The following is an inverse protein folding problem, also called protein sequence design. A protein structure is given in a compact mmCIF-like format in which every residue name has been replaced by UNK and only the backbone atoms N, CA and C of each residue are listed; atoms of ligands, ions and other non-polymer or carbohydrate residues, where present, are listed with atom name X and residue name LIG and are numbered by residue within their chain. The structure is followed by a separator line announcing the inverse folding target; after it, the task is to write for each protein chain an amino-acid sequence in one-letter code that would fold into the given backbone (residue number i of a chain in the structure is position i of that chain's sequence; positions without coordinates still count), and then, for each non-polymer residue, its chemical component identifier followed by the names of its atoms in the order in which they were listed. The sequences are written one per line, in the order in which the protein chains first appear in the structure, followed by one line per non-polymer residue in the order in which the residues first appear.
data_IF_147893187014
#
_entry.id   IF_147893187014
#
_cell.length_a   1.000
_cell.length_b   1.000
_cell.length_c   1.000
_cell.angle_alpha   90.00
_cell.angle_beta   90.00
_cell.angle_gamma   90.00
#
_symmetry.space_group_name_H-M   'P 1'
#
loop_
_entity.id
_entity.type
_entity.pdbx_description
1 polymer ?
#
# COMPACT_ATOMS: atom_id res chain seq x y z
N UNK A 1 5.98 16.71 24.84
CA UNK A 1 5.29 18.11 25.63
C UNK A 1 6.12 19.30 24.86
N UNK A 2 7.08 19.77 24.61
CA UNK A 2 7.65 20.76 23.91
C UNK A 2 5.92 21.34 22.56
N UNK A 3 6.12 20.36 21.60
CA UNK A 3 4.59 20.93 21.12
C UNK A 3 3.26 20.73 21.34
N UNK A 4 3.13 20.32 22.51
CA UNK A 4 1.98 21.38 23.03
C UNK A 4 1.76 21.99 24.07
N UNK A 5 3.10 22.40 24.77
CA UNK A 5 3.56 23.99 25.16
C UNK A 5 3.38 25.03 24.35
N UNK A 6 3.79 24.78 23.12
CA UNK A 6 4.19 26.05 22.00
C UNK A 6 2.40 26.34 21.86
N UNK A 7 1.65 25.16 21.20
CA UNK A 7 0.16 25.37 20.96
C UNK A 7 -0.70 24.45 21.41
N UNK A 8 -1.94 24.15 21.79
CA UNK A 8 -2.81 23.18 22.10
C UNK A 8 -4.04 24.34 21.82
N UNK A 9 -5.01 23.37 21.27
CA UNK A 9 -6.09 23.99 21.53
C UNK A 9 -7.43 23.07 21.43
N UNK A 10 -8.91 23.02 21.79
CA UNK A 10 -9.90 21.94 21.78
C UNK A 10 -10.95 22.37 20.93
N UNK A 11 -11.41 22.23 19.16
CA UNK A 11 -12.19 22.02 18.67
C UNK A 11 -13.03 21.07 18.69
N UNK A 12 -14.81 21.77 18.48
CA UNK A 12 -15.96 20.78 18.39
C UNK A 12 -15.72 19.89 16.83
N UNK A 13 -16.09 18.69 17.30
CA UNK A 13 -16.49 17.99 15.83
C UNK A 13 -17.86 17.69 15.82
N UNK A 14 -18.36 17.10 14.63
CA UNK A 14 -19.79 16.79 13.83
C UNK A 14 -20.62 16.29 14.83
N UNK A 15 -19.71 15.51 15.47
CA UNK A 15 -19.99 14.61 16.27
C UNK A 15 -20.67 14.86 17.97
N UNK A 16 -20.45 16.45 17.75
CA UNK A 16 -20.18 16.70 19.25
C UNK A 16 -19.19 16.57 20.37
N UNK A 17 -18.36 15.51 19.67
CA UNK A 17 -17.20 15.58 20.76
C UNK A 17 -15.96 16.44 20.37
N UNK A 18 -14.95 16.55 21.25
CA UNK A 18 -13.83 17.90 20.82
C UNK A 18 -12.39 17.00 20.34
N UNK A 19 -12.11 17.72 19.67
CA UNK A 19 -10.66 17.33 19.12
C UNK A 19 -9.48 18.16 19.68
N UNK A 20 -8.65 17.72 20.59
CA UNK A 20 -7.51 17.97 21.01
C UNK A 20 -6.51 18.43 19.63
N UNK A 21 -6.22 20.13 19.57
CA UNK A 21 -5.34 19.87 18.31
C UNK A 21 -3.58 20.11 19.09
N UNK A 22 -2.83 19.65 18.80
CA UNK A 22 -1.42 19.84 19.26
C UNK A 22 -0.34 20.50 18.04
N UNK A 23 0.43 21.49 18.68
CA UNK A 23 1.28 22.09 17.79
C UNK A 23 1.02 22.71 17.22
N UNK A 24 1.92 23.99 15.91
CA UNK A 24 1.86 24.77 15.79
C UNK A 24 0.61 24.78 14.12
N UNK A 25 1.46 23.03 13.87
CA UNK A 25 0.10 22.45 12.68
C UNK A 25 -0.68 22.03 12.73
N UNK A 26 -1.54 22.51 14.06
CA UNK A 26 -2.99 21.93 14.56
C UNK A 26 -3.04 20.54 14.10
N UNK A 27 -2.40 19.47 14.30
CA UNK A 27 -2.12 18.10 14.31
C UNK A 27 -3.37 18.19 14.86
N UNK A 28 -3.87 16.92 14.84
CA UNK A 28 -5.32 16.58 15.13
C UNK A 28 -4.88 15.23 16.26
N UNK A 29 -5.15 15.18 17.71
CA UNK A 29 -4.92 13.94 18.54
C UNK A 29 -6.24 13.15 18.33
N UNK A 30 -5.72 11.88 18.20
CA UNK A 30 -6.61 10.76 17.33
C UNK A 30 -8.06 10.66 18.74
N UNK A 31 -7.36 10.52 20.16
CA UNK A 31 -8.60 10.38 20.76
C UNK A 31 -9.44 11.55 21.28
N UNK A 32 -10.74 11.47 20.71
CA UNK A 32 -11.01 12.22 21.41
C UNK A 32 -11.52 12.97 22.93
N UNK A 33 -12.29 14.02 22.98
CA UNK A 33 -13.33 14.06 24.17
C UNK A 33 -14.55 14.15 23.80
N UNK A 34 -14.99 13.36 24.82
CA UNK A 34 -16.82 13.79 24.65
C UNK A 34 -17.05 13.78 26.36
N UNK A 35 -18.38 14.32 26.65
CA UNK A 35 -19.19 14.41 27.72
C UNK A 35 -19.90 12.98 28.12
N UNK A 36 -19.80 12.72 28.98
CA UNK A 36 -20.76 12.16 29.61
C UNK A 36 -20.66 12.39 31.13
N UNK A 37 -22.00 12.70 31.57
CA UNK A 37 -22.84 13.08 33.01
C UNK A 37 -22.10 14.35 34.08
N UNK A 38 -21.74 14.82 33.02
CA UNK A 38 -21.13 16.82 33.33
C UNK A 38 -19.67 16.29 33.51
N UNK A 39 -18.99 15.26 32.64
CA UNK A 39 -17.64 15.47 32.63
C UNK A 39 -16.97 15.03 31.75
N UNK A 40 -15.64 15.03 31.55
CA UNK A 40 -14.92 14.86 29.45
C UNK A 40 -14.22 14.20 30.30
N UNK A 41 -14.29 13.18 29.26
CA UNK A 41 -13.66 11.74 29.11
C UNK A 41 -12.71 11.89 27.69
N UNK A 42 -11.67 11.01 27.76
CA UNK A 42 -11.04 10.40 26.57
C UNK A 42 -12.02 9.40 25.95
N UNK A 43 -12.21 9.45 24.73
CA UNK A 43 -13.25 8.21 23.95
C UNK A 43 -11.88 7.60 23.27
N UNK A 44 -11.51 6.00 24.16
CA UNK A 44 -10.38 5.53 24.34
C UNK A 44 -10.84 4.54 22.67
N UNK A 45 -12.07 4.46 22.67
CA UNK A 45 -12.56 2.86 22.28
C UNK A 45 -12.07 3.71 20.42
N UNK A 46 -12.63 5.20 20.16
CA UNK A 46 -12.91 5.96 19.13
C UNK A 46 -11.69 5.95 18.76
N UNK A 47 -10.03 7.04 19.78
CA UNK A 47 -9.32 6.91 19.82
C UNK A 47 -8.30 5.39 19.40
N UNK A 48 -8.61 4.11 19.85
CA UNK A 48 -7.82 3.39 19.04
C UNK A 48 -8.50 2.78 17.65
N UNK A 49 -9.53 3.62 17.12
CA UNK A 49 -9.99 3.17 15.88
C UNK A 49 -9.61 3.81 14.82
N UNK A 50 -9.36 5.54 15.69
CA UNK A 50 -8.95 6.51 14.15
C UNK A 50 -7.13 5.86 14.41
N UNK A 51 -6.54 5.54 15.32
CA UNK A 51 -4.99 5.38 15.13
C UNK A 51 -4.69 4.06 14.15
N UNK A 52 -5.97 3.17 14.26
CA UNK A 52 -5.46 2.00 13.34
C UNK A 52 -5.64 2.34 11.99
N UNK A 53 -6.74 3.62 11.84
CA UNK A 53 -7.44 4.16 10.04
C UNK A 53 -6.32 4.56 9.93
N UNK A 54 -5.47 5.53 11.03
CA UNK A 54 -3.87 5.95 10.25
C UNK A 54 -3.24 5.58 9.77
N UNK A 55 -2.47 4.49 10.82
CA UNK A 55 -1.61 3.53 10.21
C UNK A 55 -2.10 2.66 8.71
N UNK A 56 -3.76 2.17 8.43
CA UNK A 56 -3.90 1.57 7.32
C UNK A 56 -3.78 2.33 6.03
N UNK A 57 -4.21 3.76 6.36
CA UNK A 57 -3.60 4.94 5.37
C UNK A 57 -2.43 5.26 4.91
N UNK A 58 -1.80 4.79 6.19
CA UNK A 58 -0.03 5.37 5.97
C UNK A 58 0.50 4.43 4.92
N UNK A 59 -0.26 3.11 5.14
CA UNK A 59 0.49 1.54 5.44
C UNK A 59 -0.06 1.72 3.43
N UNK A 60 -1.53 1.67 3.33
CA UNK A 60 -1.45 2.12 1.93
C UNK A 60 -0.84 3.02 0.79
N UNK A 61 -0.89 4.40 0.69
CA UNK A 61 0.00 5.66 0.89
C UNK A 61 1.33 4.84 0.61
N UNK A 62 2.01 4.01 1.25
CA UNK A 62 3.35 3.70 1.06
C UNK A 62 3.67 2.59 0.42
N UNK A 63 1.99 1.63 0.42
CA UNK A 63 2.04 0.68 -0.86
C UNK A 63 1.90 1.19 -2.61
N UNK A 64 1.04 1.86 -2.51
CA UNK A 64 1.11 2.97 -3.77
C UNK A 64 2.60 3.68 -4.38
N UNK A 65 2.91 4.47 -3.34
CA UNK A 65 4.48 4.84 -3.79
C UNK A 65 5.40 3.55 -4.05
N UNK A 66 5.17 2.72 -3.57
CA UNK A 66 6.41 1.29 -3.57
C UNK A 66 5.85 0.71 -4.98
N UNK A 67 4.53 0.93 -5.21
CA UNK A 67 3.88 0.18 -6.65
C UNK A 67 4.68 1.36 -8.10
N UNK A 68 4.92 2.28 -7.80
CA UNK A 68 5.28 3.56 -8.53
C UNK A 68 6.94 3.47 -8.59
N UNK A 69 7.71 3.09 -7.29
CA UNK A 69 9.17 2.93 -7.54
C UNK A 69 9.30 1.41 -8.38
N UNK A 70 8.43 0.33 -8.36
CA UNK A 70 8.51 -0.79 -9.36
C UNK A 70 8.70 -0.63 -10.67
N UNK A 71 7.65 0.19 -10.67
CA UNK A 71 7.44 0.91 -12.16
C UNK A 71 8.86 1.88 -12.64
N UNK A 72 9.49 2.58 -12.39
CA UNK A 72 10.14 3.12 -12.18
C UNK A 72 11.18 2.47 -12.42
N UNK A 73 11.70 1.61 -11.59
CA UNK A 73 12.81 1.01 -11.52
C UNK A 73 13.02 -0.43 -12.73
N UNK A 74 12.01 -1.24 -13.21
CA UNK A 74 11.59 -1.68 -13.89
C UNK A 74 12.30 -0.63 -15.63
N UNK A 75 11.82 0.24 -15.78
CA UNK A 75 12.10 0.87 -16.59
C UNK A 75 13.39 1.15 -17.10
N UNK A 76 14.03 1.94 -15.90
CA UNK A 76 15.36 1.83 -15.57
C UNK A 76 16.11 1.09 -16.02
N UNK A 77 15.59 0.15 -15.50
CA UNK A 77 16.97 -1.19 -16.31
C UNK A 77 16.42 -1.65 -17.61
N UNK A 78 15.20 -1.67 -18.04
CA UNK A 78 15.26 -1.56 -19.79
C UNK A 78 15.69 -0.74 -20.36
N UNK A 79 15.69 0.31 -19.83
CA UNK A 79 16.93 1.35 -20.43
C UNK A 79 18.46 1.45 -20.75
N UNK A 80 18.79 1.26 -18.67
CA UNK A 80 20.43 0.81 -18.80
C UNK A 80 20.64 -0.55 -18.53
N UNK A 81 20.65 -1.79 -18.88
CA UNK A 81 20.68 -3.28 -18.52
C UNK A 81 22.34 -3.02 -17.94
N UNK A 82 23.01 -2.26 -17.59
CA UNK A 82 24.30 -1.81 -17.16
C UNK A 82 24.85 -0.76 -15.74
N UNK A 83 23.02 -0.58 -15.22
CA UNK A 83 22.92 0.53 -13.81
C UNK A 83 23.41 -0.32 -12.84
N UNK A 84 23.98 0.44 -12.02
CA UNK A 84 24.46 0.05 -11.03
C UNK A 84 23.76 -0.98 -10.00
N UNK A 85 24.08 -1.69 -9.72
CA UNK A 85 23.40 -2.97 -8.79
C UNK A 85 22.77 -1.90 -7.51
N UNK A 86 21.66 -1.50 -7.06
CA UNK A 86 20.83 -0.95 -6.47
C UNK A 86 21.25 -1.35 -4.70
N UNK A 87 20.56 -0.72 -3.84
CA UNK A 87 21.56 -0.68 -2.35
C UNK A 87 20.69 -2.20 -1.66
N UNK A 88 20.99 -3.22 -0.92
CA UNK A 88 20.31 -4.29 -0.60
C UNK A 88 19.26 -4.51 0.31
N UNK A 89 19.16 -2.96 0.84
CA UNK A 89 17.83 -2.59 1.73
C UNK A 89 17.37 -1.35 1.07
N UNK A 90 17.00 -1.30 0.06
CA UNK A 90 16.20 -0.35 -0.79
C UNK A 90 14.59 -1.12 -1.11
N UNK A 91 13.94 -0.46 -0.99
CA UNK A 91 12.42 -1.09 -1.77
C UNK A 91 13.06 -1.41 -3.02
N UNK A 92 13.44 -0.45 -3.43
CA UNK A 92 14.39 -0.95 -5.24
C UNK A 92 15.30 -2.35 -5.63
N UNK A 93 16.04 -2.52 -4.42
CA UNK A 93 16.71 -3.94 -4.40
C UNK A 93 15.21 -5.23 -3.74
N UNK A 94 14.61 -4.73 -3.03
CA UNK A 94 13.63 -5.95 -3.07
C UNK A 94 12.69 -6.41 -4.29
N UNK A 95 12.56 -5.26 -4.86
CA UNK A 95 11.94 -5.05 -5.91
C UNK A 95 12.53 -5.91 -7.26
N UNK A 96 13.92 -5.77 -7.16
CA UNK A 96 14.72 -6.16 -8.30
C UNK A 96 14.86 -7.79 -7.87
N UNK A 97 14.53 -8.14 -6.45
CA UNK A 97 14.61 -9.56 -6.07
C UNK A 97 13.01 -9.96 -6.09
N UNK A 98 12.32 -9.55 -6.25
CA UNK A 98 10.60 -10.13 -6.88
C UNK A 98 10.43 -10.33 -8.42
N UNK A 99 11.67 -8.77 -9.00
CA UNK A 99 11.48 -9.33 -10.43
C UNK A 99 12.35 -10.31 -10.96
N UNK A 100 13.63 -10.54 -10.30
CA UNK A 100 14.21 -11.16 -11.09
C UNK A 100 14.09 -12.44 -10.37
N UNK A 101 13.08 -12.45 -8.98
CA UNK A 101 12.59 -13.74 -8.77
C UNK A 101 11.25 -14.69 -9.50
N UNK A 102 11.39 -14.44 -10.65
CA UNK A 102 10.06 -14.56 -11.68
C UNK A 102 10.09 -16.43 -11.19
N UNK A 103 10.97 -17.07 -10.92
CA UNK A 103 11.25 -17.98 -10.69
C UNK A 103 10.75 -19.09 -9.49
N UNK A 104 10.37 -18.13 -8.38
CA UNK A 104 10.36 -18.51 -7.07
C UNK A 104 8.78 -17.90 -6.26
N UNK A 105 8.24 -17.17 -7.00
CA UNK A 105 6.38 -16.77 -6.69
C UNK A 105 6.39 -16.53 -4.98
N UNK A 106 7.69 -16.14 -4.32
CA UNK A 106 7.11 -15.69 -2.46
C UNK A 106 6.96 -14.41 -2.94
N UNK A 107 6.04 -13.79 -1.89
CA UNK A 107 5.79 -12.45 -2.03
C UNK A 107 6.92 -11.91 -0.86
N UNK A 108 7.14 -10.49 -0.85
CA UNK A 108 7.87 -9.53 0.17
C UNK A 108 7.34 -9.04 1.16
N UNK A 109 7.02 -9.06 2.45
CA UNK A 109 6.00 -8.12 3.15
C UNK A 109 7.66 -7.18 3.17
N UNK A 110 6.78 -5.90 3.45
CA UNK A 110 7.11 -4.53 3.81
C UNK A 110 5.89 -3.81 3.92
N UNK A 111 6.10 -2.70 4.98
CA UNK A 111 5.01 -1.69 5.97
C UNK A 111 3.77 -2.58 5.42
N UNK A 112 3.68 -3.84 5.83
CA UNK A 112 2.32 -4.50 6.19
C UNK A 112 1.29 -5.08 4.94
N UNK A 113 2.17 -4.82 3.59
CA UNK A 113 2.31 -5.14 2.67
C UNK A 113 2.79 -6.38 1.81
N UNK A 114 2.37 -7.42 1.00
CA UNK A 114 2.90 -8.18 0.80
C UNK A 114 2.88 -7.77 -0.74
N UNK A 115 4.21 -7.93 -1.27
CA UNK A 115 3.83 -7.58 -2.72
C UNK A 115 4.88 -8.56 -4.04
N UNK A 116 4.47 -9.17 -4.50
CA UNK A 116 4.61 -9.55 -6.08
C UNK A 116 4.51 -9.69 -7.13
N UNK A 117 5.23 -10.42 -8.24
CA UNK A 117 4.96 -10.33 -9.91
C UNK A 117 3.89 -11.53 -9.93
N UNK A 118 2.59 -10.81 -10.99
CA UNK A 118 2.05 -11.97 -11.47
C UNK A 118 2.09 -11.70 -13.21
N UNK A 119 2.71 -12.67 -13.26
CA UNK A 119 2.74 -13.13 -14.99
C UNK A 119 1.43 -12.78 -15.66
N UNK A 120 1.58 -12.37 -17.15
CA UNK A 120 0.22 -11.72 -17.70
C UNK A 120 -0.48 -13.16 -18.50
N UNK A 121 0.66 -14.14 -18.19
CA UNK A 121 0.06 -15.42 -19.13
C UNK A 121 0.60 -16.60 -18.21
N UNK A 122 -0.50 -17.42 -17.66
CA UNK A 122 -0.04 -18.95 -17.72
C UNK A 122 1.23 -19.34 -18.04
N UNK A 123 2.32 -19.56 -17.03
CA UNK A 123 3.59 -20.42 -17.50
C UNK A 123 3.50 -22.16 -17.37
N UNK A 124 2.65 -22.01 -19.12
CA UNK A 124 2.53 -23.59 -19.66
C UNK A 124 4.35 -23.94 -20.06
N UNK A 125 5.37 -24.46 -19.46
CA UNK A 125 6.83 -24.84 -19.21
C UNK A 125 7.07 -25.88 -20.35
N UNK A 126 6.34 -25.31 -21.36
CA UNK A 126 7.11 -25.59 -22.84
C UNK A 126 6.88 -24.62 -23.68
N UNK A 127 8.28 -23.77 -23.58
CA UNK A 127 8.64 -22.89 -25.24
C UNK A 127 9.35 -21.42 -24.73
N UNK A 128 10.75 -22.59 -24.86
CA UNK A 128 11.66 -20.91 -24.96
C UNK A 128 11.54 -20.49 -26.49
N UNK A 129 10.94 -19.46 -26.71
CA UNK A 129 10.37 -18.99 -27.32
C UNK A 129 11.17 -17.11 -27.92
N UNK A 130 12.10 -17.32 -28.93
CA UNK A 130 12.58 -16.21 -28.99
C UNK A 130 11.93 -15.55 -29.63
N UNK A 131 12.14 -13.94 -29.45
CA UNK A 131 11.81 -13.23 -30.66
C UNK A 131 9.91 -12.37 -30.92
N UNK A 132 9.98 -11.18 -30.92
CA UNK A 132 8.79 -10.56 -31.03
C UNK A 132 7.45 -10.38 -30.39
N UNK A 133 7.56 -9.02 -29.68
CA UNK A 133 7.02 -7.95 -29.32
C UNK A 133 7.31 -7.48 -27.37
N UNK A 134 7.58 -6.36 -27.20
CA UNK A 134 8.44 -6.15 -26.28
C UNK A 134 7.50 -4.98 -25.30
N UNK A 135 6.42 -5.65 -25.10
CA UNK A 135 5.37 -4.47 -24.12
C UNK A 135 4.68 -5.22 -23.63
N UNK A 136 4.12 -5.76 -22.84
CA UNK A 136 3.78 -6.20 -21.72
C UNK A 136 3.66 -7.86 -20.79
N UNK A 137 4.48 -7.84 -20.27
CA UNK A 137 5.07 -9.21 -19.53
C UNK A 137 4.43 -9.49 -18.17
N UNK A 138 3.93 -8.63 -17.38
CA UNK A 138 3.29 -9.10 -15.85
C UNK A 138 2.63 -7.73 -15.01
N UNK A 139 1.98 -8.04 -14.44
CA UNK A 139 1.60 -7.10 -13.32
C UNK A 139 2.28 -6.84 -11.94
N UNK A 140 2.31 -6.10 -10.93
CA UNK A 140 2.72 -6.21 -9.65
C UNK A 140 1.40 -6.48 -8.87
N UNK A 141 1.08 -6.60 -7.86
CA UNK A 141 0.40 -7.21 -6.90
C UNK A 141 0.90 -6.63 -5.59
N UNK A 142 0.02 -6.12 -4.98
CA UNK A 142 0.16 -5.29 -3.56
C UNK A 142 -1.24 -6.16 -2.54
N UNK A 143 -1.36 -6.21 -1.76
CA UNK A 143 -1.93 -6.92 -0.97
C UNK A 143 -1.80 -6.63 0.74
N UNK A 144 -2.41 -6.41 1.82
CA UNK A 144 -2.19 -5.97 3.08
C UNK A 144 -2.19 -7.97 3.20
N UNK A 145 -1.04 -7.72 4.65
CA UNK A 145 -0.51 -8.81 5.53
C UNK A 145 -2.23 -9.32 6.12
N UNK A 146 -2.54 -7.86 6.80
CA UNK A 146 -3.83 -8.73 7.25
C UNK A 146 -4.79 -7.58 7.20
N UNK A 147 -5.85 -8.05 6.44
CA UNK A 147 -7.30 -7.30 6.23
C UNK A 147 -7.76 -6.43 7.34
N UNK A 148 -7.54 -5.31 7.25
CA UNK A 148 -8.43 -4.22 8.33
C UNK A 148 -7.65 -3.90 9.51
N UNK A 149 -6.11 -4.67 9.36
CA UNK A 149 -5.34 -4.23 10.13
C UNK A 149 -4.25 -3.72 9.77
N UNK A 150 -3.46 -4.30 8.64
CA UNK A 150 -2.40 -3.50 7.97
C UNK A 150 -2.74 -2.82 6.53
N UNK A 151 -3.77 -3.28 6.26
CA UNK A 151 -4.65 -2.68 4.66
C UNK A 151 -5.85 -3.38 4.57
N UNK A 152 -6.45 -2.47 3.40
CA UNK A 152 -7.93 -2.68 3.11
C UNK A 152 -8.03 -3.06 1.35
N UNK A 153 -7.08 -1.91 0.91
CA UNK A 153 -6.89 -2.62 -0.73
C UNK A 153 -5.95 -3.23 -0.85
N UNK A 154 -6.23 -3.83 -2.18
CA UNK A 154 -5.17 -4.52 -3.09
C UNK A 154 -4.72 -4.02 -4.17
N UNK A 155 -3.65 -3.87 -4.55
CA UNK A 155 -3.22 -2.53 -5.59
C UNK A 155 -2.37 -3.63 -6.62
N UNK A 156 -2.59 -2.96 -8.45
CA UNK A 156 -2.25 -3.88 -9.42
C UNK A 156 -1.56 -2.73 -9.80
N UNK A 157 -0.34 -2.67 -9.97
CA UNK A 157 0.69 -1.65 -10.88
C UNK A 157 0.62 -2.28 -12.18
N UNK A 158 0.15 -1.67 -13.39
CA UNK A 158 0.78 -2.28 -14.56
C UNK A 158 2.06 -1.33 -14.96
N UNK A 159 2.55 -1.83 -15.73
CA UNK A 159 3.94 -1.65 -16.69
C UNK A 159 3.91 -0.13 -17.44
N UNK A 160 2.96 0.41 -17.01
CA UNK A 160 2.33 1.97 -18.11
C UNK A 160 2.45 2.70 -16.81
N UNK A 161 2.58 2.46 -15.58
CA UNK A 161 2.67 3.36 -14.30
C UNK A 161 1.21 3.27 -13.93
N UNK A 162 0.25 2.46 -13.57
CA UNK A 162 -0.93 3.31 -13.53
C UNK A 162 -1.40 2.22 -12.71
N UNK A 163 -2.05 3.01 -10.96
CA UNK A 163 -2.28 1.97 -10.12
C UNK A 163 -3.52 1.49 -10.21
N UNK A 164 -3.92 0.40 -10.03
CA UNK A 164 -5.37 0.39 -9.83
C UNK A 164 -5.62 -0.28 -8.22
N UNK A 165 -7.24 -0.36 -8.13
CA UNK A 165 -7.39 -0.65 -6.81
C UNK A 165 -8.43 -1.88 -6.25
N UNK A 166 -8.62 -2.26 -5.40
CA UNK A 166 -9.73 -3.27 -5.20
C UNK A 166 -10.11 -3.47 -3.54
N UNK A 167 -10.96 -3.46 -2.99
CA UNK A 167 -11.02 -4.39 -1.77
C UNK A 167 -11.03 -5.43 -2.04
N UNK A 168 -10.59 -6.69 -2.08
CA UNK A 168 -11.38 -8.35 -2.14
C UNK A 168 -11.98 -8.32 -1.04
N UNK A 169 -11.94 -7.35 0.29
CA UNK A 169 -12.69 -7.99 1.70
C UNK A 169 -11.67 -8.78 2.19
N UNK A 170 -12.14 -9.78 3.19
CA UNK A 170 -11.68 -10.53 4.56
C UNK A 170 -10.45 -11.65 3.44
N UNK A 171 -10.84 -12.19 2.52
CA UNK A 171 -10.11 -13.32 1.77
C UNK A 171 -9.03 -12.63 0.89
N UNK A 172 -8.51 -11.45 1.00
CA UNK A 172 -7.63 -10.64 0.18
C UNK A 172 -6.50 -11.40 -0.04
N UNK A 173 -5.93 -11.70 1.60
CA UNK A 173 -4.48 -12.93 1.08
C UNK A 173 -4.89 -14.20 0.37
N UNK A 174 -5.70 -15.20 0.80
CA UNK A 174 -5.89 -16.23 -0.39
C UNK A 174 -6.55 -15.69 -1.87
N UNK A 175 -7.18 -14.62 -2.28
CA UNK A 175 -7.43 -14.32 -3.58
C UNK A 175 -6.32 -13.84 -4.33
N UNK A 176 -5.46 -12.58 -3.42
CA UNK A 176 -4.56 -11.92 -4.11
C UNK A 176 -3.05 -13.00 -4.14
N UNK A 177 -2.96 -13.91 -3.56
CA UNK A 177 -1.68 -14.91 -3.62
C UNK A 177 -2.04 -15.62 -4.51
N UNK A 178 -3.63 -16.21 -4.87
CA UNK A 178 -3.47 -17.58 -5.49
C UNK A 178 -3.97 -16.74 -7.26
N UNK A 179 -4.19 -15.44 -7.63
CA UNK A 179 -4.06 -14.52 -8.50
C UNK A 179 -3.12 -14.93 -9.82
N UNK A 180 -3.07 -15.57 -10.68
CA UNK A 180 -2.28 -16.18 -12.15
C UNK A 180 -2.10 -15.24 -12.92
N UNK A 181 -3.53 -14.71 -13.03
CA UNK A 181 -3.17 -13.28 -14.18
C UNK A 181 -3.99 -11.94 -13.52
N UNK A 182 -3.88 -10.96 -14.07
CA UNK A 182 -4.34 -9.77 -13.97
C UNK A 182 -5.41 -9.22 -14.73
N UNK A 183 -6.67 -9.52 -14.92
CA UNK A 183 -7.67 -8.82 -16.14
C UNK A 183 -7.99 -7.96 -15.03
N UNK A 184 -8.15 -6.46 -15.53
CA UNK A 184 -8.98 -5.12 -15.04
C UNK A 184 -10.61 -5.70 -15.31
N UNK A 185 -11.64 -6.08 -14.58
CA UNK A 185 -12.76 -5.67 -14.96
C UNK A 185 -13.67 -4.28 -14.14
N UNK A 186 -14.60 -4.23 -13.80
CA UNK A 186 -15.47 -2.83 -14.26
C UNK A 186 -15.26 -2.85 -12.45
N UNK A 187 -14.38 -3.56 -12.08
CA UNK A 187 -14.55 -3.05 -10.15
C UNK A 187 -13.38 -2.74 -9.61
N UNK A 188 -12.54 -2.27 -10.69
CA UNK A 188 -10.72 -2.34 -10.09
C UNK A 188 -11.11 -0.65 -10.72
N UNK A 189 -10.72 0.31 -9.64
CA UNK A 189 -10.97 1.78 -9.41
C UNK A 189 -9.37 2.30 -10.09
N UNK A 190 -8.91 3.51 -10.20
CA UNK A 190 -7.55 3.87 -10.03
C UNK A 190 -7.49 4.37 -8.91
N UNK A 191 -6.09 3.87 -8.09
CA UNK A 191 -5.39 4.77 -7.11
C UNK A 191 -5.48 5.78 -6.69
N UNK A 192 -4.60 6.71 -7.80
CA UNK A 192 -4.49 7.88 -7.52
C UNK A 192 -5.07 9.15 -7.69
N UNK A 193 -6.51 8.84 -6.83
CA UNK A 193 -7.64 9.94 -7.10
C UNK A 193 -7.98 10.61 -6.06
#
# INVERSE_FOLDING_TARGET
IQKYQEMHRLGPQATGSLSLYIGAENWPFPVPLVEKDGAWYFDAEAGRSEVLFRRIGENELVAIATCHEFVAAEKQLRENRNAPALEDSSPTSLVAKAAAGSASGNPVLLYGYYFRVVPKRPTNRTNHSTEGNTTNRFAFIAYPAEYRSSGVMTFVVTENGVVYEKDLGPNTSSLASAMTTFHKDATWHTADQ
#
